data_IF_040343675731
#
_entry.id   IF_040343675731
#
_cell.length_a   1.000
_cell.length_b   1.000
_cell.length_c   1.000
_cell.angle_alpha   90.00
_cell.angle_beta   90.00
_cell.angle_gamma   90.00
#
_symmetry.space_group_name_H-M   'P 1'
#
loop_
_entity.id
_entity.type
_entity.pdbx_description
1 polymer ?
#
# COMPACT_ATOMS: atom_id res chain seq x y z
N UNK A 1 31.45 22.65 -23.87
CA UNK A 1 30.99 21.72 -24.72
C UNK A 1 30.52 20.51 -23.69
N UNK A 2 29.33 20.30 -24.26
CA UNK A 2 27.95 19.95 -23.78
C UNK A 2 26.85 19.04 -24.70
N UNK A 3 27.72 18.90 -25.67
CA UNK A 3 26.25 18.05 -26.81
C UNK A 3 26.59 16.93 -26.42
N UNK A 4 27.53 16.17 -25.90
CA UNK A 4 27.42 14.52 -25.18
C UNK A 4 26.32 14.10 -24.00
N UNK A 5 26.85 15.58 -23.21
CA UNK A 5 25.78 15.81 -21.48
C UNK A 5 24.16 15.55 -22.58
N UNK A 6 23.88 16.38 -23.46
CA UNK A 6 22.72 16.56 -24.07
C UNK A 6 22.06 15.24 -24.81
N UNK A 7 23.22 14.90 -25.34
CA UNK A 7 22.90 13.07 -25.92
C UNK A 7 22.50 12.27 -24.78
N UNK A 8 22.77 12.46 -23.70
CA UNK A 8 22.87 11.55 -22.52
C UNK A 8 21.98 11.65 -21.98
N UNK A 9 21.21 13.04 -21.91
CA UNK A 9 20.46 12.73 -21.35
C UNK A 9 18.77 12.60 -22.30
N UNK A 10 19.13 12.78 -23.98
CA UNK A 10 18.01 12.32 -24.36
C UNK A 10 17.70 10.90 -24.70
N UNK A 11 19.02 10.33 -24.26
CA UNK A 11 18.88 8.78 -24.85
C UNK A 11 18.23 8.21 -23.19
N UNK A 12 18.20 8.88 -22.13
CA UNK A 12 17.69 8.66 -20.85
C UNK A 12 16.26 8.68 -20.52
N UNK A 13 15.79 9.96 -21.35
CA UNK A 13 14.26 10.26 -21.78
C UNK A 13 13.60 9.35 -22.22
N UNK A 14 14.39 8.65 -23.53
CA UNK A 14 13.74 8.04 -24.46
C UNK A 14 13.39 5.98 -23.52
N UNK A 15 14.35 6.07 -22.82
CA UNK A 15 14.35 4.21 -21.86
C UNK A 15 13.04 5.16 -20.73
N UNK A 16 13.16 5.93 -20.19
CA UNK A 16 12.18 6.38 -19.19
C UNK A 16 10.81 6.16 -19.32
N UNK A 17 10.63 6.79 -21.30
CA UNK A 17 9.48 6.82 -21.97
C UNK A 17 9.02 5.29 -21.97
N UNK A 18 9.59 4.67 -22.50
CA UNK A 18 9.48 3.31 -22.84
C UNK A 18 9.56 2.42 -21.72
N UNK A 19 9.58 2.86 -20.57
CA UNK A 19 9.33 2.26 -19.12
C UNK A 19 7.83 2.68 -18.91
N UNK A 20 7.72 3.68 -19.01
CA UNK A 20 6.22 3.87 -18.58
C UNK A 20 5.11 3.89 -19.60
N UNK A 21 5.42 3.50 -20.57
CA UNK A 21 4.46 2.65 -21.21
C UNK A 21 4.21 1.28 -21.31
N UNK A 22 5.36 0.37 -21.08
CA UNK A 22 5.43 -0.42 -20.42
C UNK A 22 4.50 -0.93 -19.36
N UNK A 23 4.44 -0.03 -17.86
CA UNK A 23 4.21 -0.12 -16.83
C UNK A 23 2.39 0.41 -17.15
N UNK A 24 2.10 1.46 -17.88
CA UNK A 24 0.83 1.51 -18.40
C UNK A 24 -0.13 0.50 -18.99
N UNK A 25 0.97 -0.01 -20.01
CA UNK A 25 0.41 -1.68 -20.74
C UNK A 25 0.12 -2.91 -19.72
N UNK A 26 1.14 -2.95 -18.98
CA UNK A 26 0.78 -3.86 -17.50
C UNK A 26 -0.59 -3.37 -16.61
N UNK A 27 -0.23 -2.41 -16.48
CA UNK A 27 -1.77 -2.00 -15.38
C UNK A 27 -2.75 -2.29 -16.22
N UNK A 28 -2.78 -2.03 -17.32
CA UNK A 28 -3.96 -1.92 -18.28
C UNK A 28 -4.11 -3.53 -18.31
N UNK A 29 -3.45 -4.39 -18.00
CA UNK A 29 -3.48 -5.94 -18.27
C UNK A 29 -3.75 -6.71 -16.82
N UNK A 30 -4.42 -5.66 -15.52
CA UNK A 30 -4.24 -5.54 -14.33
C UNK A 30 -3.56 -5.85 -13.16
N UNK A 31 -2.07 -5.60 -13.27
CA UNK A 31 -0.75 -5.85 -12.73
C UNK A 31 -0.87 -4.88 -11.72
N UNK A 32 -1.43 -4.83 -10.64
CA UNK A 32 -0.76 -3.73 -9.57
C UNK A 32 0.46 -3.93 -9.12
N UNK A 33 1.75 -2.87 -9.56
CA UNK A 33 2.86 -3.49 -9.54
C UNK A 33 3.19 -2.77 -8.08
N UNK A 34 4.64 -2.52 -7.47
CA UNK A 34 5.03 -2.44 -6.16
C UNK A 34 5.22 -3.70 -5.15
N UNK A 35 5.21 -3.01 -3.68
CA UNK A 35 5.56 -4.16 -3.18
C UNK A 35 4.20 -4.80 -2.58
N UNK A 36 4.28 -6.30 -2.44
CA UNK A 36 2.82 -7.06 -2.22
C UNK A 36 2.46 -6.70 -0.93
N UNK A 37 1.05 -6.34 -0.99
CA UNK A 37 1.19 -6.35 0.48
C UNK A 37 0.52 -7.69 1.65
N UNK A 38 0.57 -6.87 2.46
CA UNK A 38 0.51 -8.57 3.89
C UNK A 38 -1.16 -9.04 3.89
N UNK A 39 -1.10 -10.14 3.97
CA UNK A 39 -1.86 -11.25 3.70
C UNK A 39 -3.42 -10.74 4.16
N UNK A 40 -4.33 -10.45 3.61
CA UNK A 40 -5.71 -9.46 4.06
C UNK A 40 -6.38 -10.76 5.16
N UNK A 41 -5.93 -12.01 5.42
CA UNK A 41 -7.06 -13.24 6.32
C UNK A 41 -6.16 -12.63 7.78
N UNK A 42 -4.81 -12.60 7.54
CA UNK A 42 -4.34 -12.45 8.62
C UNK A 42 -4.39 -11.02 9.32
N UNK A 43 -4.28 -9.84 8.82
CA UNK A 43 -5.08 -8.74 8.85
C UNK A 43 -6.48 -8.87 9.39
N UNK A 44 -7.15 -9.49 8.91
CA UNK A 44 -8.55 -9.35 9.32
C UNK A 44 -8.68 -10.03 10.46
N UNK A 45 -8.22 -11.13 11.05
CA UNK A 45 -8.34 -11.91 12.06
C UNK A 45 -7.10 -11.57 13.46
N UNK A 46 -6.14 -10.37 13.49
CA UNK A 46 -5.87 -9.42 13.90
C UNK A 46 -6.56 -8.40 14.77
N UNK A 47 -7.44 -7.50 13.55
CA UNK A 47 -8.61 -6.77 13.87
C UNK A 47 -9.44 -7.64 14.67
N UNK A 48 -10.28 -8.34 14.52
CA UNK A 48 -10.91 -9.11 15.24
C UNK A 48 -10.45 -9.68 16.24
N UNK A 49 -9.40 -10.37 16.48
CA UNK A 49 -8.42 -10.19 17.94
C UNK A 49 -8.73 -9.19 18.46
N UNK A 50 -8.20 -8.04 18.29
CA UNK A 50 -8.34 -7.15 18.51
C UNK A 50 -9.42 -6.39 19.51
N UNK A 51 -10.51 -6.20 18.62
CA UNK A 51 -11.70 -6.29 18.99
C UNK A 51 -12.30 -6.63 19.82
N UNK A 52 -11.76 -8.06 20.39
CA UNK A 52 -12.38 -9.10 21.34
C UNK A 52 -11.90 -8.42 23.15
N UNK A 53 -11.01 -7.86 23.06
CA UNK A 53 -10.04 -6.73 23.95
C UNK A 53 -9.69 -7.92 25.66
N UNK A 54 -9.47 -9.42 24.74
CA UNK A 54 -9.07 -10.46 25.53
C UNK A 54 -7.39 -10.65 25.39
N UNK A 55 -6.79 -10.39 24.25
CA UNK A 55 -5.31 -10.13 24.47
C UNK A 55 -4.80 -8.45 24.46
N UNK A 56 -3.36 -9.31 24.74
CA UNK A 56 -2.52 -8.14 24.45
C UNK A 56 -2.11 -8.19 23.45
N UNK A 57 -1.25 -6.89 22.72
CA UNK A 57 -1.25 -6.27 21.69
C UNK A 57 -0.08 -7.19 21.12
N UNK A 58 0.58 -7.52 22.46
CA UNK A 58 2.09 -8.40 21.99
C UNK A 58 1.37 -9.85 21.75
N UNK A 59 0.60 -10.27 22.11
CA UNK A 59 0.11 -11.62 22.00
C UNK A 59 -0.23 -11.74 20.86
N UNK A 60 -1.36 -10.68 20.47
CA UNK A 60 -1.90 -10.70 18.95
C UNK A 60 -0.86 -10.99 17.64
N UNK A 61 0.16 -10.06 17.96
CA UNK A 61 1.61 -9.90 17.19
C UNK A 61 2.22 -11.15 16.97
N UNK A 62 2.25 -12.17 18.24
CA UNK A 62 3.11 -13.40 18.52
C UNK A 62 2.35 -14.20 17.49
N UNK A 63 0.82 -14.42 17.14
CA UNK A 63 0.00 -15.07 17.01
C UNK A 63 -0.80 -15.03 15.84
N UNK A 64 -0.23 -13.83 14.92
CA UNK A 64 -0.91 -13.35 13.50
C UNK A 64 0.12 -13.04 12.74
N UNK A 65 1.54 -13.17 13.05
CA UNK A 65 2.89 -12.46 12.14
C UNK A 65 2.86 -11.59 12.11
N UNK A 66 1.79 -10.30 12.42
CA UNK A 66 1.91 -8.61 11.96
C UNK A 66 2.04 -8.13 12.71
N UNK A 67 3.16 -7.11 12.23
CA UNK A 67 3.63 -6.59 13.10
C UNK A 67 3.08 -5.48 13.98
N UNK A 68 3.41 -4.78 14.45
CA UNK A 68 2.45 -3.80 15.58
C UNK A 68 1.82 -2.58 14.94
N UNK A 69 3.13 -2.07 14.35
CA UNK A 69 3.07 -0.95 13.29
C UNK A 69 2.05 -1.44 12.10
N UNK A 70 2.00 -2.38 11.63
CA UNK A 70 0.90 -2.88 10.70
C UNK A 70 -0.50 -3.01 11.10
N UNK A 71 -0.29 -3.64 12.87
CA UNK A 71 -1.89 -3.50 13.67
C UNK A 71 -2.49 -2.27 13.37
N UNK A 72 -1.83 -1.14 13.82
CA UNK A 72 -1.93 0.07 14.36
C UNK A 72 -2.35 1.00 13.09
N UNK A 73 -1.65 0.64 11.98
CA UNK A 73 -1.87 1.19 10.46
C UNK A 73 -3.37 0.79 9.87
N UNK A 74 -3.63 -0.32 10.15
CA UNK A 74 -5.11 -1.18 9.65
C UNK A 74 -6.00 -0.55 10.26
N UNK A 75 -5.77 -0.21 11.88
CA UNK A 75 -6.56 0.60 12.89
C UNK A 75 -6.64 1.69 12.78
N UNK A 76 -6.00 2.47 12.38
CA UNK A 76 -6.19 3.69 12.05
C UNK A 76 -6.72 4.37 10.61
N UNK A 77 -6.61 3.12 9.57
CA UNK A 77 -7.21 3.44 8.05
C UNK A 77 -8.90 3.29 8.17
N UNK A 78 -8.98 2.25 9.34
CA UNK A 78 -10.31 1.95 9.36
C UNK A 78 -11.26 3.03 10.59
N UNK A 79 -10.51 3.77 11.01
CA UNK A 79 -11.31 4.77 12.07
C UNK A 79 -11.42 6.12 10.91
N UNK A 80 -10.80 6.48 10.17
CA UNK A 80 -10.81 7.23 8.92
C UNK A 80 -12.00 6.97 7.79
N UNK A 81 -12.14 5.70 7.55
CA UNK A 81 -13.18 5.66 7.12
C UNK A 81 -14.83 5.70 7.67
N UNK A 82 -14.76 5.89 9.16
CA UNK A 82 -16.07 6.05 10.02
C UNK A 82 -16.08 7.44 10.01
N UNK A 83 -15.00 8.30 10.00
CA UNK A 83 -15.28 9.97 9.56
C UNK A 83 -15.81 10.62 8.97
N UNK A 84 -15.95 9.99 7.60
CA UNK A 84 -16.75 10.75 6.28
C UNK A 84 -17.66 10.04 6.19
N UNK A 85 -18.64 9.31 6.78
CA UNK A 85 -19.91 8.79 6.87
C UNK A 85 -20.61 9.88 7.43
N UNK A 86 -20.54 11.24 8.17
CA UNK A 86 -21.89 11.59 8.56
C UNK A 86 -21.67 13.39 7.36
N UNK A 87 -22.53 13.09 6.81
CA UNK A 87 -23.43 14.39 5.69
C UNK A 87 -24.39 13.51 4.96
N UNK A 88 -25.11 12.75 5.05
CA UNK A 88 -26.59 13.05 4.37
C UNK A 88 -27.22 13.87 4.50
N UNK A 89 -28.05 14.70 4.05
CA UNK A 89 -29.01 15.86 3.85
C UNK A 89 -28.96 17.12 3.63
N UNK A 90 -28.57 17.66 2.22
CA UNK A 90 -29.16 18.36 1.60
C UNK A 90 -29.46 18.28 0.33
#
# INVERSE_FOLDING_TARGET
MTVFQDFSQFERDLIVERTKEGLKSARARGRKGGRPRVGTKEITKAINLYNTEEYSVKEIVEMTSISRATLYRYLNNDKLVQSDGCNQDT
#
